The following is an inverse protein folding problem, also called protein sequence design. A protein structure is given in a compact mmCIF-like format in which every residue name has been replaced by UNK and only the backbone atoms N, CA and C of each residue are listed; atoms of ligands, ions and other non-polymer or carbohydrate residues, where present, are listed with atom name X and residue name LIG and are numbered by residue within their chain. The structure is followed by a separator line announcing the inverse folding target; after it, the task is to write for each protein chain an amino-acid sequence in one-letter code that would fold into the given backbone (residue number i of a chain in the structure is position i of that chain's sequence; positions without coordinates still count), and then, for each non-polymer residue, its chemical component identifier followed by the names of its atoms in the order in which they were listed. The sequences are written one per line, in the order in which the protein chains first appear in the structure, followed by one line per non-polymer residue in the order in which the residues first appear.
data_IF_386180515877
#
_entry.id   IF_386180515877
#
_cell.length_a   1.000
_cell.length_b   1.000
_cell.length_c   1.000
_cell.angle_alpha   90.00
_cell.angle_beta   90.00
_cell.angle_gamma   90.00
#
_symmetry.space_group_name_H-M   'P 1'
#
loop_
_entity.id
_entity.type
_entity.pdbx_description
1 polymer ?
#
# COMPACT_ATOMS: atom_id res chain seq x y z
N UNK A 1 -5.63 -7.86 10.35
CA UNK A 1 -5.59 -7.37 8.98
C UNK A 1 -4.52 -6.19 8.51
N UNK A 2 -3.50 -6.00 7.79
CA UNK A 2 -2.50 -5.24 7.54
C UNK A 2 -2.74 -4.87 5.96
N UNK A 3 -2.42 -3.48 5.57
CA UNK A 3 -2.67 -2.81 4.45
C UNK A 3 -0.81 -2.50 4.24
N UNK A 4 -0.61 -3.22 2.86
CA UNK A 4 0.44 -2.80 2.53
C UNK A 4 0.38 -1.95 1.11
N UNK A 5 1.48 -0.89 0.74
CA UNK A 5 1.90 -0.05 -0.46
C UNK A 5 3.05 -0.54 -1.08
N UNK A 6 3.02 -0.93 -2.38
CA UNK A 6 3.93 -1.23 -3.02
C UNK A 6 4.02 -0.06 -3.91
N UNK A 7 5.46 0.47 -4.06
CA UNK A 7 5.55 1.92 -4.77
C UNK A 7 7.36 2.22 -4.59
N UNK A 8 7.92 2.84 -6.04
CA UNK A 8 9.23 2.99 -6.08
C UNK A 8 9.53 4.51 -5.59
N UNK A 9 10.76 4.56 -5.07
CA UNK A 9 11.08 5.83 -4.29
C UNK A 9 11.70 6.78 -5.52
N UNK A 10 11.51 6.41 -6.51
CA UNK A 10 12.30 7.39 -7.01
C UNK A 10 11.49 7.78 -8.75
N UNK A 11 10.45 8.01 -8.11
CA UNK A 11 9.79 8.52 -8.83
C UNK A 11 8.76 9.55 -8.82
N UNK A 12 7.83 10.22 -9.88
CA UNK A 12 7.21 11.64 -9.72
C UNK A 12 5.65 11.19 -8.76
N UNK A 13 5.39 9.91 -8.20
CA UNK A 13 3.93 9.29 -7.82
C UNK A 13 4.52 9.50 -6.22
N UNK A 14 5.96 9.14 -6.10
CA UNK A 14 6.74 8.88 -4.56
C UNK A 14 6.33 9.70 -3.46
N UNK A 15 6.09 10.91 -3.77
CA UNK A 15 5.64 12.14 -3.27
C UNK A 15 4.30 11.86 -2.37
N UNK A 16 3.09 11.91 -3.71
CA UNK A 16 2.19 11.69 -3.10
C UNK A 16 1.70 10.28 -2.20
N UNK A 17 2.83 9.13 -2.91
CA UNK A 17 3.04 7.95 -1.50
C UNK A 17 3.18 8.35 0.13
N UNK A 18 4.27 9.38 -0.08
CA UNK A 18 4.62 9.97 1.36
C UNK A 18 4.18 10.85 2.24
N UNK A 19 3.26 11.36 1.46
CA UNK A 19 2.45 12.58 2.06
C UNK A 19 1.10 11.75 2.30
N UNK A 20 1.03 10.50 1.84
CA UNK A 20 -0.17 10.26 2.38
C UNK A 20 -0.26 8.92 3.31
N UNK A 21 1.32 8.19 3.28
CA UNK A 21 1.17 7.45 4.74
C UNK A 21 1.87 8.59 6.18
N UNK A 22 2.38 9.88 5.74
CA UNK A 22 1.94 10.39 7.25
C UNK A 22 0.76 11.21 7.46
N UNK A 23 -0.35 11.06 6.40
CA UNK A 23 -1.45 11.89 6.78
C UNK A 23 -2.13 11.19 7.79
N UNK A 24 -1.97 9.57 6.87
CA UNK A 24 -2.32 8.33 7.46
C UNK A 24 -2.65 8.40 8.87
N UNK A 25 -0.86 7.92 9.21
CA UNK A 25 -0.45 8.02 10.50
C UNK A 25 -0.74 9.14 11.47
N UNK A 26 -0.75 10.44 11.24
CA UNK A 26 -1.42 11.67 12.06
C UNK A 26 -2.74 11.41 12.39
N UNK A 27 -3.69 10.95 11.47
CA UNK A 27 -4.87 10.80 11.70
C UNK A 27 -5.82 9.65 12.22
N UNK A 28 -4.77 8.33 11.86
CA UNK A 28 -5.26 7.31 12.39
C UNK A 28 -4.50 6.62 13.69
N UNK A 29 -3.45 6.87 13.52
CA UNK A 29 -2.40 6.85 14.40
C UNK A 29 -2.08 4.96 13.98
N UNK A 30 -1.98 4.56 12.53
CA UNK A 30 -1.53 3.29 12.17
C UNK A 30 -0.85 3.63 11.09
N UNK A 31 -0.42 2.95 11.00
CA UNK A 31 0.87 2.65 9.72
C UNK A 31 0.48 1.69 8.77
N UNK A 32 1.14 2.32 7.55
CA UNK A 32 0.68 1.40 6.18
C UNK A 32 2.09 0.78 6.12
N UNK A 33 2.03 -0.77 5.78
CA UNK A 33 3.44 -0.99 5.50
C UNK A 33 3.78 -0.50 4.03
N UNK A 34 5.20 -0.53 3.76
CA UNK A 34 5.61 -0.05 2.61
C UNK A 34 6.49 -1.49 1.92
N UNK A 35 6.72 -1.34 0.92
CA UNK A 35 7.52 -2.39 0.09
C UNK A 35 8.10 -1.65 -1.38
N UNK A 36 9.15 -2.11 -1.22
CA UNK A 36 9.93 -1.59 -2.48
C UNK A 36 9.47 -2.83 -3.38
N UNK A 37 9.16 -2.92 -4.41
CA UNK A 37 9.02 -3.72 -5.78
C UNK A 37 9.72 -4.19 -6.10
N UNK A 38 11.13 -3.60 -6.34
CA UNK A 38 12.60 -4.28 -6.82
C UNK A 38 13.16 -5.21 -5.49
N UNK A 39 12.79 -5.22 -4.07
CA UNK A 39 13.51 -5.87 -3.15
C UNK A 39 13.50 -6.83 -3.57
N UNK A 40 13.93 -8.17 -3.02
CA UNK A 40 13.27 -9.56 -2.79
C UNK A 40 11.85 -9.79 -2.34
N UNK A 41 11.56 -8.85 -1.19
CA UNK A 41 10.30 -9.34 -0.50
C UNK A 41 9.24 -8.62 -1.56
N UNK A 42 9.74 -7.82 -2.21
CA UNK A 42 8.97 -6.60 -3.05
C UNK A 42 8.46 -7.85 -4.23
N UNK A 43 9.63 -8.47 -4.93
CA UNK A 43 8.96 -9.36 -6.05
C UNK A 43 8.10 -10.21 -5.37
N UNK A 44 8.63 -11.04 -4.33
CA UNK A 44 7.66 -12.14 -4.26
C UNK A 44 6.33 -11.93 -3.45
N UNK A 45 6.24 -10.69 -3.20
CA UNK A 45 5.18 -9.96 -3.08
C UNK A 45 4.28 -9.60 -4.42
N UNK A 46 4.48 -9.31 -5.07
CA UNK A 46 4.36 -8.75 -5.91
C UNK A 46 3.84 -9.90 -6.96
N UNK A 47 4.64 -10.94 -7.05
CA UNK A 47 4.01 -11.95 -7.81
C UNK A 47 3.06 -12.58 -7.00
N UNK A 48 3.21 -12.96 -5.86
CA UNK A 48 2.12 -13.93 -5.30
C UNK A 48 1.01 -12.82 -5.30
N UNK A 49 0.30 -11.73 -5.04
CA UNK A 49 -0.77 -10.89 -5.34
C UNK A 49 -0.89 -10.11 -6.70
N UNK A 50 0.12 -10.55 -8.12
CA UNK A 50 -0.03 -10.42 -9.25
C UNK A 50 -0.23 -8.69 -9.59
N UNK A 51 1.15 -8.22 -8.51
CA UNK A 51 0.87 -6.46 -8.79
C UNK A 51 1.36 -6.42 -9.94
N UNK A 52 1.33 -5.35 -10.85
CA UNK A 52 1.68 -5.30 -12.32
C UNK A 52 1.87 -3.74 -12.52
N UNK A 53 1.12 -3.05 -11.33
CA UNK A 53 1.43 -1.31 -11.50
C UNK A 53 2.02 -0.59 -10.18
N UNK A 54 2.38 0.70 -10.28
CA UNK A 54 2.86 1.09 -9.11
C UNK A 54 2.25 2.66 -9.18
N UNK A 55 2.13 3.18 -7.92
CA UNK A 55 1.72 2.76 -6.48
C UNK A 55 0.55 1.55 -6.91
N UNK A 56 0.42 0.49 -5.96
CA UNK A 56 -0.91 -0.45 -5.80
C UNK A 56 -0.84 -0.17 -4.18
N UNK A 57 -1.88 -0.25 -3.75
CA UNK A 57 -2.11 -0.33 -2.02
C UNK A 57 -3.24 -1.44 -1.90
N UNK A 58 -2.83 -2.54 -1.22
CA UNK A 58 -3.70 -3.78 -1.30
C UNK A 58 -3.97 -4.10 0.78
N UNK A 59 -4.70 -4.83 0.85
CA UNK A 59 -5.48 -4.72 2.32
C UNK A 59 -5.32 -6.39 2.27
N UNK A 60 -4.74 -7.01 3.29
CA UNK A 60 -4.94 -8.52 3.40
C UNK A 60 -5.18 -8.73 4.47
N UNK A 61 -5.87 -10.04 4.76
CA UNK A 61 -6.24 -10.76 5.96
C UNK A 61 -5.29 -11.25 6.49
N UNK A 62 -5.66 -11.38 7.66
CA UNK A 62 -4.69 -12.19 8.93
C UNK A 62 -4.02 -13.75 7.71
N UNK A 63 -4.90 -14.19 7.34
CA UNK A 63 -4.55 -15.71 6.75
C UNK A 63 -4.05 -15.30 5.06
N UNK A 64 -3.62 -14.29 4.73
CA UNK A 64 -3.26 -14.06 3.96
C UNK A 64 -3.82 -13.82 2.28
N UNK A 65 -5.02 -13.43 2.85
CA UNK A 65 -6.09 -13.13 1.32
C UNK A 65 -6.47 -11.59 1.58
N UNK A 66 -6.46 -11.69 0.25
CA UNK A 66 -6.48 -10.15 -0.32
C UNK A 66 -8.07 -9.59 -0.30
N UNK A 67 -8.39 -8.49 0.42
CA UNK A 67 -9.63 -8.14 0.69
C UNK A 67 -9.78 -6.47 0.06
N UNK A 68 -9.13 -5.92 -0.25
CA UNK A 68 -8.94 -4.97 -1.19
C UNK A 68 -7.60 -4.39 -2.04
N UNK A 69 -7.77 -3.77 -3.38
CA UNK A 69 -6.80 -3.52 -3.55
C UNK A 69 -6.87 -1.88 -4.68
N UNK A 70 -6.31 -0.88 -4.41
CA UNK A 70 -6.26 0.20 -5.14
C UNK A 70 -4.99 0.47 -6.14
N UNK A 71 -5.37 -0.01 -7.23
CA UNK A 71 -3.82 0.16 -8.37
C UNK A 71 -3.83 1.51 -8.60
N UNK A 72 -2.95 2.43 -9.00
CA UNK A 72 -2.22 3.36 -9.74
C UNK A 72 -2.61 4.65 -9.11
N UNK A 73 -2.95 5.93 -9.54
CA UNK A 73 -3.39 7.37 -8.86
C UNK A 73 -4.80 7.21 -9.51
N UNK A 74 -5.56 8.03 -8.89
CA UNK A 74 -5.33 8.32 -7.53
C UNK A 74 -5.21 7.61 -6.31
N UNK A 75 -4.82 7.69 -5.26
CA UNK A 75 -4.32 6.89 -3.86
C UNK A 75 -6.11 6.92 -3.53
N UNK A 76 -6.39 6.15 -2.78
CA UNK A 76 -7.43 5.50 -2.18
C UNK A 76 -7.21 6.92 -0.79
N UNK A 77 -8.72 7.52 -0.50
CA UNK A 77 -8.42 8.05 0.92
C UNK A 77 -8.34 7.29 2.09
N UNK A 78 -8.06 8.15 3.09
CA UNK A 78 -7.46 7.58 4.45
C UNK A 78 -8.97 6.74 5.18
N UNK A 79 -10.21 7.30 4.90
CA UNK A 79 -11.31 6.93 5.26
C UNK A 79 -11.23 5.21 4.52
N UNK A 80 -11.55 5.26 3.51
CA UNK A 80 -11.21 3.27 2.75
C UNK A 80 -10.35 2.59 3.22
N UNK A 81 -8.95 3.55 3.50
CA UNK A 81 -7.60 2.80 3.82
C UNK A 81 -8.00 1.93 5.29
N UNK A 82 -8.84 3.14 6.04
CA UNK A 82 -8.12 3.09 7.41
C UNK A 82 -9.26 1.74 7.97
N UNK A 83 -10.67 1.37 7.54
CA UNK A 83 -11.56 0.45 7.43
C UNK A 83 -10.50 -0.91 7.54
N UNK A 84 -9.56 -0.97 6.75
CA UNK A 84 -9.02 -2.29 6.82
C UNK A 84 -7.80 -2.47 7.79
N UNK A 85 -7.58 -1.40 8.27
CA UNK A 85 -6.16 -1.43 9.55
C UNK A 85 -6.99 -1.34 11.10
N UNK A 86 -8.25 -1.66 11.29
CA UNK A 86 -8.77 -1.75 12.61
C UNK A 86 -8.34 -3.10 13.23
#
# INVERSE_FOLDING_TARGET
MRVVVVYKDQTDYARSVIDFLRDFQHQTGHDVETLDPESPEGIDFCQTYDIMEYPTMIAISDDGQMQNTWTGLPLPTISEVSFYVQ
#
